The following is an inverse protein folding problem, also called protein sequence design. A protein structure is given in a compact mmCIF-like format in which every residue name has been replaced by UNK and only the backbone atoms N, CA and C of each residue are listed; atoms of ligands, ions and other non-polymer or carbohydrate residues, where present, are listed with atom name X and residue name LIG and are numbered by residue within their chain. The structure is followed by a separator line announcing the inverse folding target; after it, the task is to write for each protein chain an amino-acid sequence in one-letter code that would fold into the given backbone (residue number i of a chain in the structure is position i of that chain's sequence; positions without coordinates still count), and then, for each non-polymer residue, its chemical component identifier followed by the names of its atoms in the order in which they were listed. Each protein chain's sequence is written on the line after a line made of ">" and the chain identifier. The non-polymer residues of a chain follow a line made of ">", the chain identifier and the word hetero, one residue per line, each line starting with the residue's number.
data_IF_243835312592
#
_entry.id   IF_243835312592
#
_cell.length_a   1.000
_cell.length_b   1.000
_cell.length_c   1.000
_cell.angle_alpha   90.00
_cell.angle_beta   90.00
_cell.angle_gamma   90.00
#
_symmetry.space_group_name_H-M   'P 1'
#
loop_
_entity.id
_entity.type
_entity.pdbx_description
1 polymer ?
#
# COMPACT_ATOMS: atom_id res chain seq x y z
N UNK A 1 25.97 -6.96 -14.82
CA UNK A 1 25.12 -6.54 -13.37
C UNK A 1 23.90 -5.42 -13.30
N UNK A 2 22.77 -5.85 -12.75
CA UNK A 2 21.18 -4.71 -12.93
C UNK A 2 22.66 -3.86 -11.63
N UNK A 3 21.69 -2.31 -11.55
CA UNK A 3 21.96 -1.88 -10.14
C UNK A 3 21.72 -2.10 -9.08
N UNK A 4 20.82 -2.89 -9.03
CA UNK A 4 19.77 -3.84 -8.06
C UNK A 4 21.29 -5.06 -7.39
N UNK A 5 21.82 -5.58 -8.08
CA UNK A 5 22.91 -6.66 -8.34
C UNK A 5 24.09 -5.97 -7.84
N UNK A 6 24.68 -4.86 -7.47
CA UNK A 6 25.48 -3.93 -6.88
C UNK A 6 24.98 -2.86 -6.10
N UNK A 7 23.99 -2.93 -5.23
CA UNK A 7 23.73 -2.54 -4.08
C UNK A 7 23.02 -0.69 -4.38
N UNK A 8 22.87 -0.71 -5.43
CA UNK A 8 22.63 1.16 -6.21
C UNK A 8 21.16 1.25 -6.17
N UNK A 9 20.70 0.59 -5.80
CA UNK A 9 19.28 0.81 -6.09
C UNK A 9 18.78 -0.37 -4.85
N UNK A 10 17.81 0.81 -3.78
CA UNK A 10 17.38 0.09 -2.61
C UNK A 10 15.60 -0.11 -2.90
N UNK A 11 15.29 -1.36 -3.08
CA UNK A 11 14.05 -1.85 -3.57
C UNK A 11 13.22 -2.38 -2.05
N UNK A 12 11.72 -2.17 -1.71
CA UNK A 12 11.18 -2.32 -0.79
C UNK A 12 11.06 -4.12 -0.60
N UNK A 13 11.28 -4.76 0.34
CA UNK A 13 11.71 -6.06 0.99
C UNK A 13 10.28 -6.67 0.00
N UNK A 14 8.95 -6.22 0.02
CA UNK A 14 7.82 -6.78 -0.61
C UNK A 14 8.32 -7.07 -2.15
N UNK A 15 8.51 -5.97 -3.38
CA UNK A 15 9.38 -6.19 -4.26
C UNK A 15 10.58 -7.16 -4.12
N UNK A 16 11.21 -6.96 -3.20
CA UNK A 16 12.76 -8.27 -3.31
C UNK A 16 11.42 -9.70 -3.26
N UNK A 17 10.90 -9.54 -2.47
CA UNK A 17 10.02 -11.36 -2.29
C UNK A 17 9.19 -11.33 -3.66
N UNK A 18 8.64 -10.53 -4.27
CA UNK A 18 7.76 -11.08 -5.58
C UNK A 18 8.62 -11.59 -6.16
N UNK A 19 9.84 -10.55 -6.25
CA UNK A 19 10.89 -11.22 -7.32
C UNK A 19 11.15 -12.72 -7.26
N UNK A 20 11.52 -13.32 -5.83
CA UNK A 20 12.55 -14.37 -5.73
C UNK A 20 11.35 -15.21 -5.66
N UNK A 21 10.05 -15.46 -5.67
CA UNK A 21 8.94 -15.93 -5.34
C UNK A 21 8.53 -16.17 -6.57
N UNK A 22 9.06 -15.48 -7.70
CA UNK A 22 8.20 -15.48 -8.86
C UNK A 22 7.02 -14.79 -9.04
N UNK A 23 6.32 -13.92 -8.09
CA UNK A 23 5.29 -13.32 -7.97
C UNK A 23 5.09 -12.31 -9.36
N UNK A 24 4.18 -12.32 -9.75
CA UNK A 24 3.86 -11.47 -10.88
C UNK A 24 4.01 -9.99 -10.26
N UNK A 25 4.89 -8.74 -10.60
CA UNK A 25 4.78 -7.78 -10.04
C UNK A 25 3.74 -7.10 -11.81
N UNK A 26 2.89 -6.08 -11.07
CA UNK A 26 1.86 -5.55 -12.17
C UNK A 26 2.80 -4.71 -12.86
N UNK A 27 2.38 -4.59 -14.12
CA UNK A 27 3.01 -3.72 -15.65
C UNK A 27 2.35 -2.56 -15.16
N UNK A 28 2.75 -1.62 -16.13
CA UNK A 28 2.54 -0.47 -16.82
C UNK A 28 1.13 -0.48 -17.42
N UNK A 29 0.78 -1.52 -18.26
CA UNK A 29 -0.01 -1.87 -19.39
C UNK A 29 -1.25 -2.54 -18.00
N UNK A 30 -1.18 -3.22 -17.58
CA UNK A 30 -2.05 -3.38 -16.12
C UNK A 30 -2.78 -2.35 -15.04
N UNK A 31 -1.93 -1.72 -14.91
CA UNK A 31 -2.36 -0.07 -14.49
C UNK A 31 -3.06 0.96 -15.33
N UNK A 32 -2.63 1.14 -16.66
CA UNK A 32 -3.71 1.91 -17.87
C UNK A 32 -5.30 0.78 -18.19
N UNK A 33 -4.87 -0.65 -17.51
CA UNK A 33 -6.20 -1.06 -17.39
C UNK A 33 -6.88 -0.97 -16.12
N UNK A 34 -7.07 -0.52 -15.07
CA UNK A 34 -7.26 -0.12 -14.19
C UNK A 34 -7.09 -1.71 -12.98
N UNK A 35 -6.08 -2.61 -13.83
CA UNK A 35 -6.02 -4.01 -13.09
C UNK A 35 -4.48 -3.85 -12.07
N UNK A 36 -4.05 -2.54 -11.69
CA UNK A 36 -2.80 -2.29 -10.79
C UNK A 36 -3.02 -1.01 -10.05
N UNK A 37 -2.89 -0.63 -8.74
CA UNK A 37 -2.79 0.59 -8.14
C UNK A 37 -1.08 1.49 -8.06
N UNK A 38 -1.18 2.75 -8.49
CA UNK A 38 0.53 2.80 -8.52
C UNK A 38 0.53 3.31 -7.01
N UNK A 39 2.08 3.57 -6.54
CA UNK A 39 2.41 3.72 -5.44
C UNK A 39 2.43 5.36 -4.91
N UNK A 40 1.80 5.82 -6.06
CA UNK A 40 0.92 7.11 -5.31
C UNK A 40 -0.34 7.55 -5.58
N UNK A 41 -1.11 6.19 -5.66
CA UNK A 41 -2.63 6.40 -5.54
C UNK A 41 -3.02 6.66 -6.92
N UNK A 42 -2.95 8.09 -7.49
CA UNK A 42 -3.27 9.08 -8.68
C UNK A 42 -2.72 8.87 -9.94
N UNK A 43 -1.15 8.14 -10.02
CA UNK A 43 -0.82 7.78 -11.28
C UNK A 43 0.10 8.91 -11.93
N UNK A 44 -0.38 10.29 -10.56
CA UNK A 44 0.66 11.56 -11.21
C UNK A 44 1.98 11.60 -11.22
N UNK A 45 2.89 10.70 -10.59
CA UNK A 45 3.97 11.02 -10.52
C UNK A 45 4.70 10.07 -12.00
N UNK A 46 4.26 8.71 -12.18
CA UNK A 46 4.56 7.81 -12.95
C UNK A 46 3.64 8.68 -14.35
N UNK A 47 3.02 9.52 -14.73
CA UNK A 47 2.17 10.16 -15.56
C UNK A 47 3.28 11.22 -15.90
N UNK A 48 3.87 11.93 -14.93
CA UNK A 48 5.16 13.29 -14.85
C UNK A 48 6.82 12.75 -15.19
N UNK A 49 7.05 11.53 -15.09
CA UNK A 49 8.44 10.70 -14.75
C UNK A 49 8.81 9.30 -15.18
N UNK A 50 7.87 8.70 -15.56
CA UNK A 50 8.22 7.65 -16.60
C UNK A 50 7.59 7.61 -17.79
N UNK A 51 6.64 7.49 -18.29
CA UNK A 51 6.06 7.82 -19.74
C UNK A 51 5.13 9.26 -19.72
N UNK A 52 5.56 10.45 -19.65
CA UNK A 52 4.45 11.39 -19.74
C UNK A 52 3.78 11.04 -21.22
N UNK A 53 2.21 10.83 -21.21
CA UNK A 53 1.16 10.80 -22.60
C UNK A 53 0.80 9.44 -22.21
N UNK A 54 1.49 8.39 -21.68
CA UNK A 54 0.58 7.41 -21.76
C UNK A 54 -0.23 6.91 -20.79
N UNK A 55 0.24 7.42 -19.12
CA UNK A 55 -0.93 6.70 -17.89
C UNK A 55 -1.51 8.29 -18.65
N UNK A 56 -3.17 8.16 -18.16
CA UNK A 56 -4.07 8.71 -17.40
C UNK A 56 -4.08 9.02 -15.80
N UNK A 57 -4.12 10.18 -15.44
CA UNK A 57 -4.32 9.89 -13.79
C UNK A 57 -5.45 9.92 -13.38
N UNK A 58 -5.92 9.06 -12.03
CA UNK A 58 -7.59 8.86 -11.72
C UNK A 58 -7.10 9.65 -10.16
N UNK A 59 -8.62 9.44 -10.37
CA UNK A 59 -8.90 9.95 -8.87
C UNK A 59 -8.78 8.41 -7.68
N UNK A 60 -8.57 9.32 -6.45
CA UNK A 60 -8.29 7.97 -5.35
C UNK A 60 -9.13 7.05 -5.41
N UNK A 61 -10.73 7.37 -5.52
CA UNK A 61 -11.71 6.65 -5.98
C UNK A 61 -11.55 5.49 -6.59
N UNK A 62 -11.19 5.73 -7.66
CA UNK A 62 -11.19 5.14 -8.57
C UNK A 62 -9.63 3.99 -8.38
N UNK A 63 -8.69 4.40 -7.82
CA UNK A 63 -7.51 3.62 -6.95
C UNK A 63 -8.12 2.48 -6.31
N UNK A 64 -9.22 3.10 -5.32
CA UNK A 64 -9.73 2.30 -4.48
C UNK A 64 -10.41 1.04 -4.74
N UNK A 65 -11.28 1.40 -6.28
CA UNK A 65 -12.06 0.39 -6.79
C UNK A 65 -10.77 -0.57 -7.73
N UNK A 66 -9.89 -0.21 -8.18
CA UNK A 66 -8.88 -1.04 -8.91
C UNK A 66 -8.66 -1.81 -7.85
N UNK A 67 -7.88 -1.59 -6.24
CA UNK A 67 -7.69 -2.39 -5.44
C UNK A 67 -8.66 -3.05 -5.27
N UNK A 68 -9.95 -3.14 -4.97
CA UNK A 68 -11.00 -3.70 -4.78
C UNK A 68 -10.82 -4.92 -5.65
N UNK A 69 -11.00 -4.63 -6.71
CA UNK A 69 -10.91 -5.34 -7.93
C UNK A 69 -10.10 -6.22 -7.74
N UNK A 70 -8.54 -6.10 -7.73
CA UNK A 70 -7.70 -7.01 -6.96
C UNK A 70 -8.25 -7.97 -6.54
N UNK A 71 -8.93 -7.80 -5.05
CA UNK A 71 -8.67 -8.41 -3.83
C UNK A 71 -10.27 -9.48 -4.18
N UNK A 72 -11.08 -9.35 -5.63
CA UNK A 72 -11.45 -10.46 -5.84
C UNK A 72 -11.08 -11.24 -6.61
N UNK A 73 -10.11 -11.41 -7.28
CA UNK A 73 -8.78 -12.55 -7.90
C UNK A 73 -7.79 -13.11 -6.98
N UNK A 74 -7.49 -12.54 -6.05
CA UNK A 74 -6.41 -13.01 -5.43
C UNK A 74 -6.86 -13.20 -3.68
N UNK A 75 -6.11 -14.09 -3.16
CA UNK A 75 -6.58 -14.36 -1.47
C UNK A 75 -5.95 -13.29 -0.93
N UNK A 76 -4.62 -12.69 -1.25
CA UNK A 76 -3.92 -11.80 -0.57
C UNK A 76 -3.83 -10.50 -1.84
N UNK A 77 -3.86 -9.37 -1.29
CA UNK A 77 -3.09 -8.12 -2.11
C UNK A 77 -2.60 -7.24 -1.03
N UNK A 78 -0.80 -7.09 -1.66
CA UNK A 78 -0.14 -6.43 -0.85
C UNK A 78 0.43 -4.84 -1.54
N UNK A 79 0.25 -3.68 -0.78
CA UNK A 79 -0.07 -2.49 -1.31
C UNK A 79 1.07 -1.62 -0.68
N UNK A 80 1.86 -0.35 -1.16
CA UNK A 80 3.04 -0.11 -0.78
C UNK A 80 2.47 1.64 -1.25
N UNK A 81 2.35 2.50 -0.18
CA UNK A 81 2.45 3.70 -0.30
C UNK A 81 3.39 4.63 0.21
N UNK A 82 4.61 5.08 -0.56
CA UNK A 82 5.49 5.86 -0.42
C UNK A 82 5.94 7.35 0.16
N UNK A 83 4.23 8.15 -1.00
CA UNK A 83 5.05 9.04 -0.69
C UNK A 83 4.69 9.83 1.02
N UNK A 84 4.07 9.48 1.55
CA UNK A 84 4.55 9.73 3.14
C UNK A 84 5.51 10.37 3.59
N UNK A 85 6.76 9.09 3.55
CA UNK A 85 8.11 8.97 3.46
C UNK A 85 8.85 10.28 2.97
N UNK A 86 8.30 10.48 1.55
CA UNK A 86 8.92 11.22 0.64
C UNK A 86 8.96 12.64 0.62
N UNK A 87 7.22 13.02 1.31
CA UNK A 87 7.13 13.98 2.27
C UNK A 87 7.73 14.20 3.42
N UNK A 88 7.41 13.67 3.89
CA UNK A 88 8.12 13.38 5.81
C UNK A 88 9.70 14.14 5.51
N UNK A 89 10.92 13.28 4.47
CA UNK A 89 11.95 13.50 4.12
C UNK A 89 12.22 14.67 3.14
N UNK A 90 11.06 15.58 2.91
CA UNK A 90 11.19 16.73 2.25
C UNK A 90 11.37 16.49 0.69
N UNK A 91 12.03 15.53 0.28
CA UNK A 91 12.16 15.13 -1.46
C UNK A 91 11.24 15.50 -2.11
N UNK A 92 10.03 15.84 -2.20
CA UNK A 92 8.91 16.28 -3.01
C UNK A 92 8.03 17.55 -2.82
N UNK A 93 8.01 17.88 -3.67
CA UNK A 93 7.13 19.85 -3.20
C UNK A 93 5.82 19.35 -3.13
N UNK A 94 5.18 18.21 -2.71
CA UNK A 94 3.70 17.97 -2.95
C UNK A 94 3.37 18.28 -0.53
N UNK A 95 2.86 18.91 -0.78
CA UNK A 95 1.88 19.36 0.97
C UNK A 95 1.23 18.32 1.31
N UNK A 96 1.42 17.99 2.88
CA UNK A 96 1.12 17.36 3.62
C UNK A 96 -0.47 17.17 3.65
N UNK A 97 -0.69 17.86 3.45
CA UNK A 97 -2.61 18.05 3.40
C UNK A 97 -2.74 17.48 2.26
N UNK A 98 -2.02 17.69 1.14
CA UNK A 98 -2.82 17.07 0.04
C UNK A 98 -2.83 15.52 0.12
N UNK A 99 -1.77 14.68 0.79
CA UNK A 99 -1.34 13.71 0.77
C UNK A 99 -2.24 12.70 2.02
N UNK A 100 -2.61 13.87 2.98
CA UNK A 100 -3.75 13.40 3.74
C UNK A 100 -5.12 13.62 3.09
N UNK A 101 -5.39 14.24 2.65
CA UNK A 101 -6.90 14.44 1.50
C UNK A 101 -7.18 13.28 0.28
N UNK A 102 -5.51 12.75 -0.11
CA UNK A 102 -5.86 11.69 -1.06
C UNK A 102 -5.41 10.23 -0.03
N UNK A 103 -5.40 10.18 0.99
CA UNK A 103 -5.16 8.95 1.35
C UNK A 103 -6.73 9.08 2.48
N UNK A 104 -7.41 9.82 2.98
CA UNK A 104 -8.87 10.09 3.18
C UNK A 104 -9.69 9.65 2.37
N UNK A 105 -9.85 10.33 1.06
CA UNK A 105 -10.45 9.43 0.18
C UNK A 105 -10.49 8.32 -0.24
N UNK A 106 -9.29 8.26 -0.56
CA UNK A 106 -9.01 6.32 -1.02
C UNK A 106 -9.72 5.41 0.21
N UNK A 107 -9.34 5.64 1.64
CA UNK A 107 -9.50 4.42 2.56
C UNK A 107 -10.91 4.78 2.97
N UNK A 108 -11.82 5.93 2.44
CA UNK A 108 -13.44 6.29 2.83
C UNK A 108 -14.05 5.50 1.87
N UNK A 109 -13.35 5.63 0.37
CA UNK A 109 -14.21 4.64 -0.67
C UNK A 109 -13.99 2.96 -0.58
N UNK A 110 -12.23 2.69 -0.19
CA UNK A 110 -12.23 1.12 0.88
C UNK A 110 -13.48 0.48 1.53
N UNK A 111 -13.09 1.46 2.57
CA UNK A 111 -14.27 1.54 3.41
C UNK A 111 -15.87 1.13 3.32
N UNK A 112 -16.40 2.16 2.33
CA UNK A 112 -17.48 2.26 2.11
C UNK A 112 -17.90 1.08 1.09
N UNK A 113 -16.98 0.42 0.12
CA UNK A 113 -17.29 -0.20 -0.97
C UNK A 113 -16.75 -1.76 -1.14
N UNK A 114 -15.89 -2.58 -0.25
CA UNK A 114 -15.41 -3.38 0.54
C UNK A 114 -16.50 -4.39 0.60
N UNK A 115 -16.08 -5.29 0.12
CA UNK A 115 -17.02 -6.60 0.76
C UNK A 115 -16.84 -7.02 2.03
N UNK A 116 -17.80 -7.90 2.58
CA UNK A 116 -17.76 -7.90 3.77
C UNK A 116 -17.01 -9.59 4.26
N UNK A 117 -16.83 -9.92 3.37
CA UNK A 117 -16.08 -11.57 3.46
C UNK A 117 -14.72 -11.01 2.99
N UNK A 118 -14.31 -9.95 3.07
CA UNK A 118 -12.71 -9.17 2.52
C UNK A 118 -12.38 -8.67 4.00
N UNK A 119 -11.27 -9.27 4.32
CA UNK A 119 -10.08 -8.36 5.35
C UNK A 119 -9.19 -7.31 4.68
N UNK A 120 -9.61 -5.63 5.18
CA UNK A 120 -8.37 -4.57 4.74
C UNK A 120 -7.90 -4.52 6.35
N UNK A 121 -6.62 -4.88 6.10
CA UNK A 121 -5.17 -4.49 7.36
C UNK A 121 -4.33 -3.12 5.94
N UNK A 122 -4.22 -2.21 7.28
CA UNK A 122 -3.43 -0.92 6.82
C UNK A 122 -2.50 -0.77 7.96
N UNK A 123 -1.22 -0.81 7.97
CA UNK A 123 -0.50 0.09 9.08
C UNK A 123 1.02 0.60 8.56
N UNK A 124 1.58 1.69 9.19
CA UNK A 124 3.03 2.14 9.04
C UNK A 124 4.12 1.11 9.28
N UNK A 125 5.37 1.44 8.58
CA UNK A 125 7.13 0.46 8.86
C UNK A 125 7.20 1.59 10.33
N UNK A 126 7.17 2.72 9.58
CA UNK A 126 7.66 3.73 11.03
C UNK A 126 6.99 5.01 10.47
N UNK A 127 7.06 5.96 11.89
CA UNK A 127 6.57 7.74 12.02
C UNK A 127 7.56 8.25 11.04
N UNK A 128 7.21 9.17 10.46
CA UNK A 128 8.05 10.35 9.98
C UNK A 128 7.20 11.39 9.66
N UNK A 129 5.80 11.25 8.96
CA UNK A 129 4.98 11.89 8.20
C UNK A 129 3.89 12.91 8.76
N UNK A 130 4.13 12.48 10.44
CA UNK A 130 3.50 12.87 11.71
C UNK A 130 4.03 14.14 12.28
N UNK A 131 5.30 14.02 11.75
CA UNK A 131 6.06 15.14 12.59
C UNK A 131 7.12 16.38 11.74
N UNK A 132 6.70 17.38 11.56
CA UNK A 132 7.07 18.39 10.43
C UNK A 132 8.24 18.94 10.90
N UNK A 133 8.90 18.38 12.07
CA UNK A 133 9.75 19.34 12.51
C UNK A 133 11.43 19.14 12.31
N UNK A 134 11.41 18.02 11.91
CA UNK A 134 12.54 17.42 11.00
C UNK A 134 12.43 16.30 9.71
N UNK A 135 13.59 16.07 9.10
CA UNK A 135 13.39 14.91 8.06
C UNK A 135 13.98 13.74 8.18
N UNK A 136 13.87 12.87 9.96
CA UNK A 136 13.33 11.97 10.15
C UNK A 136 12.46 11.17 10.63
N UNK A 137 12.91 9.84 10.40
CA UNK A 137 11.97 8.76 11.07
C UNK A 137 11.46 9.51 12.62
N UNK A 138 10.32 8.61 13.05
CA UNK A 138 10.33 9.12 14.71
C UNK A 138 10.33 7.79 14.98
N UNK A 139 10.25 7.64 16.53
CA UNK A 139 9.79 6.46 17.66
C UNK A 139 8.05 6.60 17.80
N UNK A 140 7.97 7.26 17.50
CA UNK A 140 6.26 7.52 17.18
C UNK A 140 5.44 6.12 17.04
N UNK A 141 4.19 5.74 17.98
CA UNK A 141 3.45 4.48 17.62
C UNK A 141 2.79 4.75 16.01
N UNK A 142 2.85 3.39 15.01
CA UNK A 142 2.15 3.29 14.08
C UNK A 142 0.25 3.27 14.01
N UNK A 143 -0.39 3.35 12.96
CA UNK A 143 -1.83 3.31 12.91
C UNK A 143 -1.74 2.20 12.89
N UNK A 144 -2.66 0.96 13.12
CA UNK A 144 -2.53 -0.55 12.51
C UNK A 144 -4.56 -0.17 12.44
N UNK A 145 -5.19 -0.19 11.50
CA UNK A 145 -6.46 -0.29 10.79
C UNK A 145 -6.86 -1.91 10.35
N UNK A 146 -7.64 -2.36 11.09
CA UNK A 146 -7.95 -3.46 10.33
C UNK A 146 -9.92 -3.71 10.50
N UNK A 147 -10.20 -3.58 9.22
CA UNK A 147 -11.87 -3.51 9.14
C UNK A 147 -12.30 -4.92 7.95
N UNK A 148 -13.17 -5.33 8.23
CA UNK A 148 -13.77 -6.51 7.74
C UNK A 148 -14.08 -8.46 8.39
N UNK A 149 -14.17 -8.95 7.79
CA UNK A 149 -13.92 -10.50 8.23
C UNK A 149 -12.83 -10.86 8.45
N UNK A 150 -12.32 -11.20 10.06
CA UNK A 150 -11.26 -10.92 10.58
C UNK A 150 -10.54 -10.34 11.10
N UNK A 151 -10.60 -9.25 11.72
CA UNK A 151 -10.23 -7.77 12.10
C UNK A 151 -10.37 -8.57 13.50
N UNK A 152 -10.69 -9.46 13.83
CA UNK A 152 -11.04 -8.99 15.32
C UNK A 152 -9.67 -9.57 15.77
N UNK A 153 -8.86 -11.03 14.71
CA UNK A 153 -7.43 -11.05 14.96
C UNK A 153 -6.15 -10.09 15.45
N UNK A 154 -6.65 -9.01 15.06
CA UNK A 154 -5.28 -7.54 15.07
C UNK A 154 -5.69 -7.21 16.78
N UNK A 155 -6.67 -7.32 17.49
CA UNK A 155 -7.33 -6.46 18.58
C UNK A 155 -5.63 -6.83 19.50
N UNK A 156 -5.34 -7.77 19.96
CA UNK A 156 -4.13 -8.10 20.61
C UNK A 156 -2.70 -7.90 19.61
N UNK A 157 -3.14 -7.27 17.96
CA UNK A 157 -1.46 -7.19 17.29
C UNK A 157 -1.03 -5.50 18.49
N UNK A 158 0.38 -5.92 18.88
CA UNK A 158 0.88 -4.65 19.40
C UNK A 158 2.54 -3.81 18.58
N UNK A 159 3.03 -5.26 17.75
CA UNK A 159 4.05 -4.50 17.28
C UNK A 159 3.76 -5.20 15.94
N UNK A 160 4.35 -4.28 15.02
CA UNK A 160 4.64 -4.39 13.21
C UNK A 160 5.02 -6.17 12.69
N UNK A 161 5.98 -6.58 13.41
CA UNK A 161 6.44 -7.62 13.59
C UNK A 161 5.48 -8.96 13.63
N UNK A 162 4.72 -8.57 14.34
CA UNK A 162 3.40 -9.34 14.75
C UNK A 162 2.19 -9.59 13.51
N UNK A 163 2.31 -8.38 12.75
CA UNK A 163 0.85 -8.29 11.43
C UNK A 163 0.94 -9.38 10.77
N UNK A 164 2.15 -9.73 10.18
CA UNK A 164 2.36 -10.97 9.28
C UNK A 164 2.31 -12.27 9.84
N UNK A 165 2.33 -12.74 10.98
CA UNK A 165 1.89 -13.76 11.97
C UNK A 165 0.14 -13.96 12.12
N UNK A 166 -0.40 -12.35 12.42
CA UNK A 166 -1.66 -12.34 12.66
C UNK A 166 -2.22 -12.91 10.92
N UNK A 167 -1.70 -12.29 10.21
CA UNK A 167 -2.59 -12.63 8.99
C UNK A 167 -2.39 -13.77 8.37
N UNK A 168 -1.05 -15.06 8.70
CA UNK A 168 -1.44 -16.26 8.60
C UNK A 168 -2.59 -16.95 9.59
N UNK A 169 -2.65 -16.66 10.79
CA UNK A 169 -3.60 -16.92 11.40
C UNK A 169 -4.69 -16.68 10.99
N UNK A 170 -5.42 -15.54 10.52
CA UNK A 170 -6.66 -15.47 9.63
C UNK A 170 -6.79 -16.54 8.46
N UNK A 171 -6.01 -16.55 7.77
CA UNK A 171 -5.75 -17.71 6.92
C UNK A 171 -6.12 -18.88 7.20
N UNK A 172 -5.04 -19.51 8.48
CA UNK A 172 -5.50 -20.84 8.65
C UNK A 172 -6.93 -21.03 9.84
N UNK A 173 -7.28 -19.87 10.32
CA UNK A 173 -9.07 -20.02 10.82
C UNK A 173 -9.82 -20.18 9.58
N UNK A 174 -10.08 -19.39 8.63
CA UNK A 174 -10.95 -20.02 7.16
C UNK A 174 -10.68 -20.93 6.87
N UNK A 175 -9.35 -21.47 6.85
CA UNK A 175 -9.68 -22.75 6.00
C UNK A 175 -10.02 -24.05 6.82
N UNK A 176 -10.15 -24.00 8.09
CA UNK A 176 -10.80 -24.55 8.90
C UNK A 176 -12.53 -24.73 9.33
N UNK A 177 -13.00 -23.49 8.40
CA UNK A 177 -14.65 -23.30 8.16
C UNK A 177 -14.82 -23.95 7.04
N UNK A 178 -14.36 -24.23 5.95
CA UNK A 178 -14.72 -25.25 4.70
C UNK A 178 -14.53 -26.62 5.33
#
# INVERSE_FOLDING_TARGET
>A
MSLRAIGKMRSSVLFEMAVIENIEVRSHTQLQEGKAVSSDITNLWWQQNVKPHALCTIDPETAAENLLGLSKNYDAVFYEFFLTDLVGHQRIPVSPAEIIRCLDRFLGKILESMSKDTLFVMTSDHGNFEDGANDKHTENPVPLIAFGEGAEFFYTTQSIDEVAQTVLNVFAASCKAQ
#
